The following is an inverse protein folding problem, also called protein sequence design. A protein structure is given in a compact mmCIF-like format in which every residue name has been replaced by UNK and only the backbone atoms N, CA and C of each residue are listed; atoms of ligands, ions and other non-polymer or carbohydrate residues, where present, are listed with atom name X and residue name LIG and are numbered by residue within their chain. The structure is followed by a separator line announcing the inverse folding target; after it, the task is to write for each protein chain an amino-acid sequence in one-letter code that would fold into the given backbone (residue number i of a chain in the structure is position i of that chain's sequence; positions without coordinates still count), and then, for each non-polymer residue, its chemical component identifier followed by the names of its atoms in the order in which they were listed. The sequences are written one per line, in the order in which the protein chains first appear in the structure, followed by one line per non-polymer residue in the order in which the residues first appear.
data_IF_233240715311
#
_entry.id   IF_233240715311
#
_cell.length_a   1.000
_cell.length_b   1.000
_cell.length_c   1.000
_cell.angle_alpha   90.00
_cell.angle_beta   90.00
_cell.angle_gamma   90.00
#
_symmetry.space_group_name_H-M   'P 1'
#
loop_
_entity.id
_entity.type
_entity.pdbx_description
1 polymer ?
#
# COMPACT_ATOMS: atom_id res chain seq x y z
N UNK A 1 0.63 25.16 14.24
CA UNK A 1 1.52 25.53 13.44
C UNK A 1 1.55 24.06 12.61
N UNK A 2 0.53 24.04 11.28
CA UNK A 2 0.14 22.98 10.52
C UNK A 2 1.52 22.39 9.78
N UNK A 3 2.35 21.60 9.69
CA UNK A 3 2.96 20.89 8.61
C UNK A 3 2.54 21.13 7.61
N UNK A 4 3.31 22.27 6.66
CA UNK A 4 3.03 22.53 5.05
C UNK A 4 3.21 21.27 4.59
N UNK A 5 2.77 21.57 3.28
CA UNK A 5 1.56 20.34 2.43
C UNK A 5 3.39 20.35 1.11
N UNK A 6 4.59 20.37 1.39
CA UNK A 6 5.63 20.44 0.59
C UNK A 6 6.18 18.91 0.09
N UNK A 7 5.09 18.02 0.62
CA UNK A 7 6.10 16.19 0.52
C UNK A 7 4.77 15.44 -0.60
N UNK A 8 4.21 16.48 -1.61
CA UNK A 8 3.36 15.69 -2.87
C UNK A 8 3.95 16.37 -3.84
N UNK A 9 4.18 17.17 -4.14
CA UNK A 9 5.25 17.23 -5.56
C UNK A 9 6.12 16.19 -6.05
N UNK A 10 6.97 15.42 -4.83
CA UNK A 10 7.64 14.54 -5.20
C UNK A 10 7.08 13.31 -5.18
N UNK A 11 5.99 13.03 -4.55
CA UNK A 11 4.59 11.97 -4.27
C UNK A 11 4.79 11.92 -5.67
N UNK A 12 3.61 12.67 -6.65
CA UNK A 12 3.10 12.46 -7.91
C UNK A 12 4.50 12.55 -9.13
N UNK A 13 5.93 13.27 -8.64
CA UNK A 13 6.67 13.01 -9.62
C UNK A 13 6.98 11.70 -9.47
N UNK A 14 7.53 11.27 -8.25
CA UNK A 14 8.13 9.67 -8.37
C UNK A 14 6.67 9.01 -8.89
N UNK A 15 5.62 9.05 -8.65
CA UNK A 15 4.68 8.18 -9.83
C UNK A 15 4.79 8.37 -11.05
N UNK A 16 4.41 9.33 -11.74
CA UNK A 16 5.15 9.60 -12.80
C UNK A 16 6.20 8.93 -13.50
N UNK A 17 7.28 9.18 -12.36
CA UNK A 17 8.95 8.83 -12.78
C UNK A 17 8.77 7.20 -13.03
N UNK A 18 7.87 6.43 -12.25
CA UNK A 18 7.70 4.74 -11.94
C UNK A 18 7.32 4.53 -13.64
N UNK A 19 5.60 5.27 -13.49
CA UNK A 19 5.12 4.79 -15.04
C UNK A 19 5.58 5.29 -15.70
N UNK A 20 6.83 5.94 -16.19
CA UNK A 20 7.71 6.21 -17.60
C UNK A 20 8.60 5.42 -17.77
N UNK A 21 9.23 4.53 -16.58
CA UNK A 21 10.11 3.16 -16.49
C UNK A 21 9.76 1.90 -16.84
N UNK A 22 8.31 1.80 -17.15
CA UNK A 22 7.17 0.49 -17.67
C UNK A 22 7.41 0.20 -19.46
N UNK A 23 7.91 -1.11 -19.05
CA UNK A 23 8.15 -2.22 -20.39
C UNK A 23 9.07 -1.09 -21.24
N UNK A 24 10.09 -0.12 -20.26
CA UNK A 24 11.50 0.59 -20.95
C UNK A 24 12.49 -0.58 -20.42
N UNK A 25 12.61 -0.63 -19.49
CA UNK A 25 13.59 -1.80 -18.86
C UNK A 25 13.40 -3.15 -19.23
N UNK A 26 14.54 -3.68 -19.52
CA UNK A 26 14.71 -5.43 -19.96
C UNK A 26 15.47 -6.27 -18.82
N UNK A 27 15.03 -7.74 -18.86
CA UNK A 27 15.65 -8.58 -18.10
C UNK A 27 16.99 -8.53 -18.56
N UNK A 28 17.61 -9.99 -18.20
CA UNK A 28 18.56 -10.33 -18.89
C UNK A 28 18.62 -11.28 -20.10
N UNK A 29 17.04 -11.79 -20.18
CA UNK A 29 16.48 -12.55 -21.21
C UNK A 29 16.20 -11.42 -22.36
N UNK A 30 16.50 -9.99 -22.48
CA UNK A 30 15.96 -9.13 -23.33
C UNK A 30 14.32 -9.15 -23.48
N UNK A 31 13.99 -9.33 -22.59
CA UNK A 31 12.34 -9.58 -22.30
C UNK A 31 12.22 -7.95 -21.33
N UNK A 32 11.07 -7.54 -21.85
CA UNK A 32 10.37 -5.82 -21.17
C UNK A 32 10.44 -6.53 -19.75
N UNK A 33 10.21 -5.82 -18.65
CA UNK A 33 10.19 -5.95 -17.59
C UNK A 33 8.76 -4.66 -17.51
N UNK A 34 7.49 -5.09 -16.51
CA UNK A 34 7.17 -4.39 -15.62
C UNK A 34 7.22 -3.75 -14.62
N UNK A 35 7.22 -2.52 -14.66
CA UNK A 35 7.52 -1.90 -13.37
C UNK A 35 6.90 -1.12 -13.13
N UNK A 36 6.29 -1.15 -11.68
CA UNK A 36 4.58 -0.63 -11.44
C UNK A 36 4.97 0.53 -9.71
N UNK A 37 4.80 1.41 -9.47
CA UNK A 37 4.70 2.38 -8.17
C UNK A 37 3.50 1.54 -7.57
N UNK A 38 4.20 1.28 -5.92
CA UNK A 38 2.60 0.45 -5.39
C UNK A 38 2.65 1.38 -4.57
N UNK A 39 1.72 2.48 -4.50
CA UNK A 39 1.45 3.15 -3.30
C UNK A 39 0.94 2.80 -1.66
N UNK A 40 0.57 3.78 -0.84
CA UNK A 40 0.10 3.30 -0.07
C UNK A 40 -0.01 4.52 0.81
N UNK A 41 -1.29 4.89 1.28
CA UNK A 41 -1.75 6.46 1.87
C UNK A 41 -2.66 6.16 2.55
N UNK A 42 -1.84 6.52 4.41
CA UNK A 42 -1.37 7.59 4.55
C UNK A 42 0.30 6.89 4.30
N UNK A 43 0.44 5.46 4.80
CA UNK A 43 1.70 4.86 4.39
C UNK A 43 1.62 3.29 4.43
N UNK A 44 2.25 2.42 4.44
CA UNK A 44 2.22 0.85 4.17
C UNK A 44 1.72 0.48 5.20
N UNK A 45 1.28 0.93 6.63
CA UNK A 45 0.83 -0.22 7.48
C UNK A 45 -0.44 0.86 7.47
N UNK A 46 -1.37 1.18 6.20
CA UNK A 46 -2.88 0.50 6.30
C UNK A 46 -3.01 -0.34 5.48
N UNK A 47 -2.33 -1.12 4.73
CA UNK A 47 -2.38 -2.35 4.38
C UNK A 47 -2.43 -3.26 5.66
N UNK A 48 -1.56 -3.50 6.22
CA UNK A 48 -2.04 -4.25 7.82
C UNK A 48 -3.01 -3.73 8.65
N UNK A 49 -3.45 -2.72 8.66
CA UNK A 49 -4.34 -2.41 9.03
C UNK A 49 -5.70 -2.47 8.80
N UNK A 50 -5.65 -2.94 7.61
CA UNK A 50 -6.97 -3.42 6.79
C UNK A 50 -7.63 -4.91 7.02
N UNK A 51 -6.11 -5.69 7.66
CA UNK A 51 -6.57 -7.15 8.00
C UNK A 51 -7.32 -7.36 9.55
N UNK A 52 -7.66 -6.06 9.76
CA UNK A 52 -8.10 -6.21 10.86
C UNK A 52 -9.30 -4.90 11.16
N UNK A 53 -9.29 -3.81 10.62
CA UNK A 53 -10.07 -2.82 10.82
C UNK A 53 -10.61 -2.84 9.22
N UNK A 54 -12.08 -2.14 9.08
CA UNK A 54 -12.49 -1.63 7.39
C UNK A 54 -12.55 -0.07 7.72
N UNK A 55 -11.56 0.31 6.74
CA UNK A 55 -11.00 1.88 6.89
C UNK A 55 -11.65 2.48 5.84
N UNK A 56 -12.72 3.43 5.91
CA UNK A 56 -13.58 3.98 4.94
C UNK A 56 -13.27 5.45 4.52
N UNK A 57 -12.25 6.28 5.41
CA UNK A 57 -12.55 7.75 5.83
C UNK A 57 -11.10 7.92 5.62
N UNK A 58 -10.38 9.20 5.86
CA UNK A 58 -9.01 9.75 6.27
C UNK A 58 -8.86 9.53 7.27
N UNK A 59 -7.70 8.58 7.16
CA UNK A 59 -6.82 8.48 8.53
C UNK A 59 -4.98 8.93 8.39
N UNK A 60 -5.12 9.50 9.33
CA UNK A 60 -3.48 9.98 9.23
C UNK A 60 -2.51 8.87 10.11
N UNK A 61 -1.28 8.88 9.29
CA UNK A 61 -0.27 7.87 9.41
C UNK A 61 -0.12 7.31 11.56
N UNK A 62 -0.11 8.55 11.70
CA UNK A 62 -0.03 8.37 13.13
C UNK A 62 -1.22 7.46 14.20
N UNK A 63 -2.08 7.74 13.72
CA UNK A 63 -3.43 7.03 13.90
C UNK A 63 -3.50 5.61 13.30
N UNK A 64 -2.86 5.53 12.31
CA UNK A 64 -2.89 4.18 11.77
C UNK A 64 -2.05 3.21 12.43
N UNK A 65 -0.57 4.22 12.99
CA UNK A 65 0.35 3.43 13.59
C UNK A 65 0.07 2.96 14.95
N UNK A 66 -1.49 3.98 16.07
CA UNK A 66 -1.82 3.23 16.86
C UNK A 66 -2.62 2.67 17.31
N UNK A 67 -3.63 2.42 16.31
CA UNK A 67 -4.28 1.35 16.02
C UNK A 67 -3.90 -0.35 15.43
N UNK A 68 -2.63 -0.15 14.60
CA UNK A 68 -2.30 -1.64 14.32
C UNK A 68 -1.53 -2.27 15.55
N UNK A 69 -0.96 -0.96 16.36
CA UNK A 69 -0.34 -1.75 17.61
C UNK A 69 -1.30 -1.97 18.48
N UNK A 70 -2.53 -2.20 18.74
CA UNK A 70 -3.75 -2.45 19.57
C UNK A 70 -4.10 -4.19 18.87
N UNK A 71 -3.85 -4.21 17.23
CA UNK A 71 -3.93 -5.74 17.21
C UNK A 71 -2.53 -6.47 16.84
N UNK A 72 -1.19 -5.48 16.50
CA UNK A 72 -0.21 -6.52 16.88
C UNK A 72 1.02 -5.89 17.76
N UNK A 73 0.56 -6.23 19.36
CA UNK A 73 1.78 -5.49 20.12
C UNK A 73 3.00 -5.70 19.92
N UNK A 74 3.43 -4.31 19.66
CA UNK A 74 4.98 -4.45 19.72
C UNK A 74 5.78 -4.22 18.71
N UNK A 75 4.34 -4.57 17.46
CA UNK A 75 4.88 -3.65 15.76
C UNK A 75 5.71 -2.91 16.05
N UNK A 76 7.07 -3.06 15.62
CA UNK A 76 7.82 -2.10 14.84
C UNK A 76 7.99 -2.40 13.51
N UNK A 77 8.05 -1.12 12.48
CA UNK A 77 8.60 -0.98 11.19
C UNK A 77 9.24 -1.72 10.49
N UNK A 78 8.88 -2.71 9.43
CA UNK A 78 9.86 -3.23 8.94
C UNK A 78 9.91 -5.25 9.51
N UNK A 79 9.05 -4.90 11.06
CA UNK A 79 9.08 -6.48 11.20
C UNK A 79 8.72 -7.46 10.67
N UNK A 80 9.57 -8.89 10.36
CA UNK A 80 9.68 -9.63 9.51
C UNK A 80 7.78 -10.22 9.76
N UNK A 81 7.72 -10.39 11.20
CA UNK A 81 7.00 -11.18 11.80
C UNK A 81 5.19 -10.67 11.32
N UNK A 82 5.14 -9.67 10.55
CA UNK A 82 3.47 -8.99 10.15
C UNK A 82 2.67 -9.80 9.42
N UNK A 83 3.82 -10.15 8.39
CA UNK A 83 3.05 -11.60 7.25
C UNK A 83 2.61 -12.91 7.72
N UNK A 84 3.51 -13.53 8.72
CA UNK A 84 3.14 -14.52 9.34
C UNK A 84 1.86 -14.17 10.16
N UNK A 85 1.08 -13.05 11.00
CA UNK A 85 0.44 -12.85 11.91
C UNK A 85 -1.21 -12.13 10.72
N UNK A 86 -0.62 -11.71 9.60
CA UNK A 86 -1.62 -10.86 8.77
C UNK A 86 -2.39 -12.37 7.74
N UNK A 87 -1.47 -13.20 7.52
CA UNK A 87 -1.32 -14.34 6.16
C UNK A 87 -3.03 -14.61 6.30
N UNK A 88 -3.28 -15.07 7.21
CA UNK A 88 -5.02 -15.24 7.76
C UNK A 88 -5.78 -15.18 7.38
N UNK A 89 -5.52 -13.57 7.31
CA UNK A 89 -6.81 -12.39 6.91
C UNK A 89 -6.38 -11.43 5.79
N UNK A 90 -5.73 -12.69 4.81
CA UNK A 90 -5.23 -11.69 3.38
C UNK A 90 -6.77 -11.46 2.39
N UNK A 91 -7.59 -12.00 3.03
CA UNK A 91 -8.59 -12.58 1.73
C UNK A 91 -9.56 -10.72 2.27
N UNK A 92 -9.77 -10.60 3.84
CA UNK A 92 -10.26 -9.86 3.85
C UNK A 92 -9.59 -8.70 3.99
N UNK A 93 -8.18 -8.45 3.73
CA UNK A 93 -7.71 -6.82 3.64
C UNK A 93 -7.90 -6.88 2.31
N UNK A 94 -7.70 -7.51 1.42
CA UNK A 94 -7.69 -7.68 0.16
C UNK A 94 -9.14 -7.15 -0.20
N UNK A 95 -10.48 -7.80 0.42
CA UNK A 95 -11.81 -7.31 -0.22
C UNK A 95 -11.52 -6.04 0.38
N UNK A 96 -11.28 -5.41 1.19
CA UNK A 96 -11.36 -4.25 1.76
C UNK A 96 -10.56 -2.77 0.87
N UNK A 97 -9.44 -3.41 0.97
CA UNK A 97 -8.40 -2.66 -0.29
C UNK A 97 -9.08 -2.67 -1.23
N UNK A 98 -10.32 -3.73 -2.36
CA UNK A 98 -10.48 -3.58 -3.66
C UNK A 98 -11.68 -2.33 -3.14
N UNK A 99 -12.28 -2.55 -2.12
CA UNK A 99 -13.40 -1.37 -1.75
C UNK A 99 -12.98 -0.02 -1.88
N UNK A 100 -11.55 0.07 -1.05
CA UNK A 100 -11.31 1.35 -1.34
C UNK A 100 -10.88 1.73 -2.66
N UNK A 101 -9.83 1.20 -3.39
CA UNK A 101 -9.78 1.14 -4.74
C UNK A 101 -11.01 1.30 -6.22
N UNK A 102 -12.19 0.93 -5.69
CA UNK A 102 -13.33 1.38 -6.27
C UNK A 102 -13.99 2.84 -6.03
N UNK A 103 -13.23 3.40 -4.62
CA UNK A 103 -13.71 4.73 -4.53
C UNK A 103 -12.79 6.28 -4.39
N UNK A 104 -11.44 5.27 -4.35
CA UNK A 104 -10.41 6.12 -4.41
C UNK A 104 -9.23 5.70 -4.90
N UNK A 105 -7.93 6.57 -5.38
CA UNK A 105 -6.66 6.41 -6.26
C UNK A 105 -6.03 6.83 -5.21
N UNK A 106 -4.50 6.77 -5.97
CA UNK A 106 -2.83 7.68 -5.33
C UNK A 106 -3.08 8.77 -5.16
N UNK A 107 -4.10 9.63 -5.96
CA UNK A 107 -4.43 10.79 -6.17
C UNK A 107 -5.45 11.85 -5.47
N UNK A 108 -6.01 10.39 -4.45
CA UNK A 108 -7.47 10.72 -4.34
C UNK A 108 -6.92 11.79 -2.39
N UNK A 109 -6.80 12.65 -2.45
CA UNK A 109 -6.03 13.56 -1.30
C UNK A 109 -7.67 13.82 -0.38
N UNK A 110 -7.63 13.91 0.79
CA UNK A 110 -6.67 13.15 1.90
C UNK A 110 -7.33 11.58 2.00
N UNK A 111 -7.69 11.11 0.79
CA UNK A 111 -8.62 9.32 1.54
C UNK A 111 -8.20 8.46 1.37
N UNK A 112 -7.90 7.44 2.02
CA UNK A 112 -7.00 6.46 2.19
C UNK A 112 -7.16 5.30 0.76
N UNK A 113 -5.79 5.13 0.25
CA UNK A 113 -5.86 4.27 -0.39
C UNK A 113 -4.44 2.94 -0.71
N UNK A 114 -4.33 1.69 -1.17
CA UNK A 114 -3.42 1.14 -1.31
C UNK A 114 -3.37 0.22 -2.60
N UNK A 115 -2.85 -0.47 -3.38
CA UNK A 115 -2.29 -0.52 -4.32
C UNK A 115 -1.68 -1.91 -3.94
N UNK A 116 -1.24 -2.11 -2.70
CA UNK A 116 -0.53 -3.33 -1.81
C UNK A 116 -1.25 -5.01 -2.57
N UNK A 117 -2.59 -4.86 -2.28
CA UNK A 117 -3.60 -5.42 -2.54
C UNK A 117 -3.18 -5.87 -4.07
N UNK A 118 -2.51 -5.03 -5.16
CA UNK A 118 -2.08 -5.89 -6.40
C UNK A 118 -0.99 -6.32 -6.26
N UNK A 119 0.15 -6.12 -5.52
CA UNK A 119 1.04 -6.24 -5.22
C UNK A 119 1.06 -8.08 -5.16
N UNK A 120 0.23 -8.22 -3.48
CA UNK A 120 -0.01 -9.70 -2.88
C UNK A 120 -1.00 -10.31 -4.13
N UNK A 121 -1.67 -9.86 -4.48
CA UNK A 121 -2.76 -10.66 -5.70
C UNK A 121 -1.51 -11.49 -6.58
N UNK A 122 -0.84 -10.71 -7.44
CA UNK A 122 -0.39 -10.93 -8.24
C UNK A 122 0.97 -12.05 -7.72
N UNK A 123 1.78 -11.73 -6.24
CA UNK A 123 2.62 -12.72 -6.37
C UNK A 123 1.56 -13.94 -5.47
N UNK A 124 0.85 -14.10 -5.15
CA UNK A 124 0.46 -15.16 -4.46
C UNK A 124 -0.47 -16.01 -5.66
N UNK A 125 -0.46 -15.61 -6.97
CA UNK A 125 -1.45 -16.26 -8.42
C UNK A 125 -0.08 -16.71 -8.55
N UNK A 126 1.32 -15.98 -8.74
CA UNK A 126 2.67 -16.81 -8.81
C UNK A 126 3.31 -18.12 -8.30
N UNK A 127 2.47 -18.53 -7.19
CA UNK A 127 2.35 -19.73 -6.33
C UNK A 127 1.82 -20.89 -6.86
N UNK A 128 0.89 -20.75 -8.06
CA UNK A 128 0.22 -22.05 -8.32
C UNK A 128 1.05 -22.74 -9.29
#
# INVERSE_FOLDING_TARGET
MARDRDEHDSYFDALNQAASLDGKLRNDNKQSVIFRAIASIPNFELWLLLHYEDIQAPIHRDEVMRRLKQHIPGYEKGAGSAFATTCERLDIATQRANALATRFNAKTDPEPYTAIVDLVTLLTSLRG
#
